data_IF_935232345500
#
_entry.id   IF_935232345500
#
_cell.length_a   1.000
_cell.length_b   1.000
_cell.length_c   1.000
_cell.angle_alpha   90.00
_cell.angle_beta   90.00
_cell.angle_gamma   90.00
#
_symmetry.space_group_name_H-M   'P 1'
#
loop_
_entity.id
_entity.type
_entity.pdbx_description
1 polymer ?
#
# COMPACT_ATOMS: atom_id res chain seq x y z
N UNK A 1 18.29 -19.37 14.00
CA UNK A 1 18.14 -20.60 15.25
C UNK A 1 18.51 -21.99 14.91
N UNK A 2 18.83 -22.43 14.06
CA UNK A 2 19.82 -23.60 13.81
C UNK A 2 20.73 -23.15 13.50
N UNK A 3 21.45 -22.24 12.99
CA UNK A 3 22.43 -21.38 13.50
C UNK A 3 22.99 -20.31 14.28
N UNK A 4 22.38 -20.27 14.95
CA UNK A 4 22.31 -19.88 16.48
C UNK A 4 22.00 -18.35 15.94
N UNK A 5 21.02 -18.04 15.19
CA UNK A 5 20.59 -16.56 15.06
C UNK A 5 19.29 -16.48 16.35
N UNK A 6 18.78 -15.69 17.03
CA UNK A 6 17.99 -15.27 18.40
C UNK A 6 16.69 -15.44 17.49
N UNK A 7 15.74 -16.00 17.75
CA UNK A 7 14.45 -15.73 17.54
C UNK A 7 14.08 -14.19 17.66
N UNK A 8 14.16 -13.51 17.85
CA UNK A 8 14.51 -11.94 18.20
C UNK A 8 15.18 -11.10 16.63
N UNK A 9 16.01 -11.77 16.46
CA UNK A 9 16.67 -11.11 15.02
C UNK A 9 15.80 -11.53 14.19
N UNK A 10 15.35 -12.83 13.89
CA UNK A 10 14.90 -13.47 12.74
C UNK A 10 13.38 -12.42 12.26
N UNK A 11 12.63 -12.32 13.61
CA UNK A 11 11.20 -10.89 13.79
C UNK A 11 11.50 -10.03 13.15
N UNK A 12 12.86 -9.46 13.61
CA UNK A 12 13.27 -7.55 13.58
C UNK A 12 13.82 -8.33 11.94
N UNK A 13 13.96 -8.78 11.45
CA UNK A 13 14.46 -8.83 9.96
C UNK A 13 13.43 -9.07 9.11
N UNK A 14 12.12 -9.76 9.34
CA UNK A 14 10.98 -9.42 8.65
C UNK A 14 10.37 -8.44 9.05
N UNK A 15 9.89 -7.92 9.84
CA UNK A 15 9.54 -6.46 9.99
C UNK A 15 10.12 -5.50 9.21
N UNK A 16 11.29 -5.94 9.42
CA UNK A 16 12.32 -4.64 8.42
C UNK A 16 12.29 -4.43 7.04
N UNK A 17 12.16 -5.88 6.31
CA UNK A 17 12.38 -6.17 4.65
C UNK A 17 11.28 -5.89 4.65
N UNK A 18 9.71 -6.45 5.21
CA UNK A 18 8.38 -6.52 4.50
C UNK A 18 7.75 -5.34 4.84
N UNK A 19 8.63 -3.94 5.74
CA UNK A 19 8.17 -2.73 5.94
C UNK A 19 8.69 -1.91 5.00
N UNK A 20 10.11 -2.60 4.43
CA UNK A 20 10.93 -1.90 2.92
C UNK A 20 9.92 -1.93 2.54
N UNK A 21 10.02 -3.15 1.80
CA UNK A 21 8.68 -3.46 0.84
C UNK A 21 7.67 -2.98 0.69
N UNK A 22 6.79 -3.16 1.93
CA UNK A 22 5.31 -2.51 1.72
C UNK A 22 5.50 -0.77 1.50
N UNK A 23 6.33 0.06 2.19
CA UNK A 23 6.65 1.42 2.11
C UNK A 23 7.22 1.88 0.54
N UNK A 24 7.85 1.19 -0.04
CA UNK A 24 8.13 1.04 -1.43
C UNK A 24 7.04 1.06 -1.90
N UNK A 25 5.41 -0.32 -1.90
CA UNK A 25 4.47 0.01 -2.56
C UNK A 25 3.60 0.84 -2.48
N UNK A 26 3.38 1.67 -1.24
CA UNK A 26 2.79 2.35 -0.41
C UNK A 26 3.45 3.95 -1.61
N UNK A 27 4.28 4.12 -1.80
CA UNK A 27 5.07 5.10 -2.26
C UNK A 27 4.77 4.93 -4.21
N UNK A 28 5.05 4.01 -4.74
CA UNK A 28 4.95 3.26 -6.13
C UNK A 28 3.41 3.28 -6.36
N UNK A 29 2.23 3.13 -5.72
CA UNK A 29 0.86 3.03 -5.80
C UNK A 29 0.54 4.47 -6.00
N UNK A 30 0.79 5.36 -4.65
CA UNK A 30 0.56 6.60 -4.79
C UNK A 30 0.74 7.40 -5.70
N UNK A 31 2.22 7.31 -6.59
CA UNK A 31 2.70 8.19 -7.82
C UNK A 31 1.64 7.37 -8.75
N UNK A 32 1.43 6.30 -9.08
CA UNK A 32 0.73 6.04 -9.91
C UNK A 32 -0.74 6.37 -9.41
N UNK A 33 -1.27 6.24 -8.40
CA UNK A 33 -2.97 6.80 -8.70
C UNK A 33 -2.94 8.16 -8.78
N UNK A 34 -2.05 9.10 -8.21
CA UNK A 34 -1.76 10.60 -9.11
C UNK A 34 -1.64 10.65 -10.56
N UNK A 35 -0.72 9.71 -11.02
CA UNK A 35 -0.51 9.99 -12.12
C UNK A 35 -1.84 9.44 -13.44
N UNK A 36 -2.12 8.48 -13.26
CA UNK A 36 -3.51 7.94 -13.26
C UNK A 36 -4.66 9.60 -13.29
N UNK A 37 -4.69 9.92 -12.14
CA UNK A 37 -5.83 11.05 -11.92
C UNK A 37 -5.65 12.09 -13.41
N UNK A 38 -3.90 12.50 -12.91
CA UNK A 38 -3.18 13.56 -14.01
C UNK A 38 -4.20 13.24 -15.74
N UNK A 39 -3.53 12.11 -15.87
CA UNK A 39 -4.27 11.14 -17.24
C UNK A 39 -5.68 11.30 -17.73
N UNK A 40 -6.57 10.94 -16.46
CA UNK A 40 -7.92 11.63 -16.20
C UNK A 40 -8.52 12.39 -16.70
N UNK A 41 -7.85 13.60 -15.74
CA UNK A 41 -7.90 14.52 -15.94
C UNK A 41 -7.78 15.34 -17.24
N UNK A 42 -7.00 15.16 -17.85
CA UNK A 42 -6.26 15.53 -19.50
C UNK A 42 -7.02 15.17 -20.53
N UNK A 43 -7.70 13.98 -19.90
CA UNK A 43 -8.12 13.49 -21.14
C UNK A 43 -9.91 13.90 -21.04
N UNK A 44 -10.18 14.79 -19.84
CA UNK A 44 -11.44 15.22 -19.94
C UNK A 44 -12.31 14.22 -18.97
N UNK A 45 -11.78 13.14 -18.14
CA UNK A 45 -12.77 11.90 -17.55
C UNK A 45 -12.86 12.06 -16.40
N UNK A 46 -14.77 12.04 -15.65
CA UNK A 46 -15.43 11.28 -15.87
C UNK A 46 -16.19 12.88 -17.12
N UNK A 47 -16.90 12.97 -18.05
CA UNK A 47 -17.49 13.35 -18.58
C UNK A 47 -19.16 13.34 -18.78
N UNK A 48 -20.14 14.21 -18.17
CA UNK A 48 -21.72 14.13 -18.39
C UNK A 48 -21.76 13.11 -20.15
N UNK A 49 -22.70 12.84 -19.78
CA UNK A 49 -23.60 12.48 -21.18
C UNK A 49 -24.09 13.66 -21.26
N UNK A 50 -24.40 14.10 -23.26
CA UNK A 50 -24.76 15.13 -23.42
C UNK A 50 -26.30 15.87 -23.28
N UNK A 51 -27.50 15.23 -22.77
CA UNK A 51 -28.41 15.08 -21.64
C UNK A 51 -28.74 15.50 -20.49
N UNK A 52 -27.39 15.07 -19.53
CA UNK A 52 -27.10 15.39 -18.13
C UNK A 52 -26.75 16.56 -17.88
N UNK A 53 -25.54 17.16 -19.37
CA UNK A 53 -24.87 18.48 -19.34
C UNK A 53 -25.88 19.29 -20.12
N UNK A 54 -26.82 19.01 -20.31
CA UNK A 54 -27.90 20.34 -20.51
C UNK A 54 -28.87 20.32 -19.88
N UNK A 55 -28.88 19.70 -18.80
CA UNK A 55 -30.47 19.66 -17.63
C UNK A 55 -29.26 20.34 -16.21
N UNK A 56 -28.09 19.69 -16.21
CA UNK A 56 -26.99 20.77 -15.13
C UNK A 56 -25.97 21.83 -15.65
N UNK A 57 -26.09 22.33 -16.75
CA UNK A 57 -25.44 22.82 -17.34
C UNK A 57 -23.71 22.90 -17.20
N UNK A 58 -23.47 21.11 -16.19
CA UNK A 58 -21.61 21.13 -16.43
C UNK A 58 -21.78 19.85 -17.25
N UNK A 59 -20.07 20.12 -17.52
CA UNK A 59 -19.47 19.22 -18.33
C UNK A 59 -18.62 18.59 -18.04
N UNK A 60 -18.45 18.58 -16.82
CA UNK A 60 -17.12 17.65 -16.28
C UNK A 60 -17.19 17.86 -14.55
N UNK A 61 -17.00 16.85 -13.80
CA UNK A 61 -16.45 17.07 -12.51
C UNK A 61 -15.01 16.77 -12.56
N UNK A 62 -14.36 18.13 -12.13
CA UNK A 62 -12.81 18.27 -11.82
C UNK A 62 -12.59 17.15 -10.57
N UNK A 63 -11.41 16.87 -11.04
CA UNK A 63 -10.74 15.92 -10.66
C UNK A 63 -9.97 16.91 -9.06
N UNK A 64 -10.17 16.53 -7.57
CA UNK A 64 -10.13 17.80 -6.89
C UNK A 64 -9.39 16.94 -6.01
N UNK A 65 -7.75 16.69 -6.12
CA UNK A 65 -6.53 16.38 -5.30
C UNK A 65 -5.98 17.32 -4.20
N UNK A 66 -6.35 16.70 -3.04
CA UNK A 66 -5.90 17.78 -1.62
C UNK A 66 -4.54 16.99 -1.21
N UNK A 67 -3.57 17.69 -1.13
CA UNK A 67 -2.43 16.99 -0.25
C UNK A 67 -3.13 16.27 0.97
N UNK A 68 -3.80 16.98 2.07
CA UNK A 68 -4.60 16.22 2.89
C UNK A 68 -4.92 14.70 2.69
N UNK A 69 -5.62 14.39 1.88
CA UNK A 69 -6.24 13.67 1.47
C UNK A 69 -5.10 12.27 0.85
N UNK A 70 -3.69 12.94 0.26
CA UNK A 70 -2.90 12.10 0.03
C UNK A 70 -1.80 12.09 1.13
N UNK A 71 -1.98 12.86 2.18
CA UNK A 71 -0.99 12.20 3.40
C UNK A 71 -1.95 11.04 4.16
N UNK A 72 -3.43 11.22 3.91
CA UNK A 72 -4.10 10.14 4.90
C UNK A 72 -3.75 8.96 4.18
N UNK A 73 -4.10 9.02 2.94
CA UNK A 73 -3.54 7.56 2.18
C UNK A 73 -2.53 6.85 2.35
N UNK A 74 -1.04 7.64 1.93
CA UNK A 74 -0.13 7.26 2.73
C UNK A 74 0.40 7.34 4.30
N UNK A 75 -0.73 7.80 4.91
CA UNK A 75 -0.29 7.31 5.94
C UNK A 75 -1.29 6.22 7.05
N UNK A 76 -2.48 6.07 6.28
CA UNK A 76 -2.95 4.54 6.07
C UNK A 76 -2.02 3.34 5.55
N UNK A 77 -1.91 3.64 4.49
CA UNK A 77 -0.75 2.76 3.67
C UNK A 77 -0.16 1.89 4.48
N UNK A 78 1.11 3.18 5.29
CA UNK A 78 1.97 3.24 6.00
C UNK A 78 1.76 2.38 7.39
N UNK A 79 0.67 2.56 8.05
CA UNK A 79 0.31 2.08 8.98
C UNK A 79 -0.30 0.34 8.87
N UNK A 80 -0.84 0.03 7.57
CA UNK A 80 -1.15 -1.03 7.31
C UNK A 80 0.05 -2.08 6.78
N UNK A 81 0.65 -1.59 6.47
CA UNK A 81 2.43 -2.36 6.68
C UNK A 81 2.67 -2.63 7.24
N UNK A 82 2.94 -1.70 8.17
CA UNK A 82 3.44 -1.84 9.56
C UNK A 82 2.26 -3.14 10.53
N UNK A 83 1.01 -2.95 10.66
CA UNK A 83 0.89 -4.03 11.02
C UNK A 83 1.01 -5.26 9.79
N UNK A 84 0.93 -5.21 8.77
CA UNK A 84 0.99 -6.97 8.26
C UNK A 84 2.28 -6.91 8.30
N UNK A 85 3.37 -6.66 8.42
CA UNK A 85 4.74 -6.68 8.60
C UNK A 85 4.77 -7.64 9.95
N UNK A 86 4.73 -6.32 10.87
CA UNK A 86 4.51 -6.98 12.44
C UNK A 86 3.88 -8.76 13.17
N UNK A 87 2.13 -8.41 11.93
CA UNK A 87 1.66 -9.77 11.71
C UNK A 87 2.07 -10.95 11.14
N UNK A 88 3.00 -10.82 10.46
CA UNK A 88 3.70 -11.77 9.04
C UNK A 88 4.83 -12.43 10.23
N UNK A 89 5.47 -11.49 11.33
CA UNK A 89 6.61 -12.04 11.98
C UNK A 89 5.97 -12.44 13.21
N UNK A 90 4.84 -12.61 13.50
CA UNK A 90 4.15 -13.31 14.61
C UNK A 90 4.66 -14.78 14.95
N UNK A 91 4.09 -15.69 13.79
CA UNK A 91 4.47 -17.25 13.77
C UNK A 91 5.73 -17.75 13.97
N UNK A 92 6.72 -17.06 13.33
CA UNK A 92 8.10 -16.99 12.81
C UNK A 92 8.24 -17.34 14.50
N UNK A 93 8.36 -17.06 15.47
CA UNK A 93 9.13 -17.07 16.81
C UNK A 93 8.36 -18.55 17.24
N UNK A 94 7.19 -18.75 16.93
CA UNK A 94 6.66 -19.85 17.93
C UNK A 94 7.11 -21.19 16.54
N UNK A 95 7.49 -21.28 15.24
CA UNK A 95 8.03 -22.75 14.75
C UNK A 95 8.90 -23.33 15.30
N UNK A 96 9.23 -24.81 15.32
CA UNK A 96 10.52 -25.31 15.83
C UNK A 96 11.76 -25.32 14.82
N UNK A 97 12.99 -24.87 14.65
CA UNK A 97 13.92 -25.02 13.56
C UNK A 97 13.57 -26.24 13.08
N UNK A 98 13.62 -27.55 14.09
CA UNK A 98 13.54 -28.68 13.49
C UNK A 98 12.37 -29.21 12.68
N UNK A 99 11.10 -28.47 12.84
CA UNK A 99 10.04 -28.40 11.96
C UNK A 99 9.95 -27.59 10.82
N UNK A 100 10.90 -26.58 10.46
CA UNK A 100 11.10 -26.22 9.04
C UNK A 100 12.10 -26.98 8.56
N UNK A 101 13.28 -27.50 9.12
CA UNK A 101 14.14 -28.28 8.22
C UNK A 101 13.70 -30.00 7.63
N UNK A 102 12.90 -29.93 8.26
CA UNK A 102 12.01 -31.43 7.51
C UNK A 102 11.34 -31.32 6.59
N UNK A 103 11.23 -30.32 5.77
CA UNK A 103 10.42 -29.98 4.72
C UNK A 103 11.27 -29.63 4.01
N UNK A 104 12.17 -29.43 3.98
CA UNK A 104 13.40 -28.56 2.73
C UNK A 104 14.16 -30.16 2.28
#
# INVERSE_FOLDING_TARGET
MAMGASPSLVRRTVVAAGGLLGVGGVVVGTVFGLGLVGVLAALGIPRFSSELASIYMVSRIPWQVRLGDVLWVVAAGAFEVLLASVAAARPLASRQPAEVLRWV
#
